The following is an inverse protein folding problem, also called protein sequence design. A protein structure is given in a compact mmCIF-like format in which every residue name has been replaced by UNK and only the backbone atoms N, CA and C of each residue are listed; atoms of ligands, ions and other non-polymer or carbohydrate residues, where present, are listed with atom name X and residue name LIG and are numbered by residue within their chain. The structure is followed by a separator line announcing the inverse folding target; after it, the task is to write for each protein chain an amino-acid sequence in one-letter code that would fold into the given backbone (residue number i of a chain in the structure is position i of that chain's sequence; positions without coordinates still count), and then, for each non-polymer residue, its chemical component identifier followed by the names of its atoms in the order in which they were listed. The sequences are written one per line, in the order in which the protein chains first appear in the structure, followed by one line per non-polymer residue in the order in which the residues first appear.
data_IF_768131235163
#
_entry.id   IF_768131235163
#
_cell.length_a   1.000
_cell.length_b   1.000
_cell.length_c   1.000
_cell.angle_alpha   90.00
_cell.angle_beta   90.00
_cell.angle_gamma   90.00
#
_symmetry.space_group_name_H-M   'P 1'
#
loop_
_entity.id
_entity.type
_entity.pdbx_description
1 polymer ?
#
# COMPACT_ATOMS: atom_id res chain seq x y z
N UNK A 1 -34.51 6.23 10.41
CA UNK A 1 -33.68 7.62 9.86
C UNK A 1 -32.15 6.44 9.70
N UNK A 2 -31.47 6.30 10.46
CA UNK A 2 -29.88 5.85 10.32
C UNK A 2 -29.70 4.69 9.20
N UNK A 3 -30.64 3.75 8.87
CA UNK A 3 -30.75 2.80 7.93
C UNK A 3 -30.55 3.14 6.67
N UNK A 4 -31.78 3.89 6.39
CA UNK A 4 -31.85 4.82 5.31
C UNK A 4 -30.22 5.60 4.78
N UNK A 5 -29.52 6.03 5.90
CA UNK A 5 -28.52 6.81 5.57
C UNK A 5 -27.23 5.71 5.11
N UNK A 6 -27.59 4.56 6.18
CA UNK A 6 -26.17 3.75 5.90
C UNK A 6 -26.62 3.09 4.44
N UNK A 7 -27.74 3.06 3.87
CA UNK A 7 -28.12 2.31 2.77
C UNK A 7 -27.67 3.12 1.93
N UNK A 8 -27.91 4.50 1.64
CA UNK A 8 -27.49 5.79 1.23
C UNK A 8 -25.91 5.47 0.85
N UNK A 9 -25.31 5.69 1.74
CA UNK A 9 -23.47 5.46 1.75
C UNK A 9 -23.06 4.69 1.39
N UNK A 10 -23.43 2.87 1.29
CA UNK A 10 -23.28 2.21 1.04
C UNK A 10 -23.34 1.94 -0.77
N UNK A 11 -24.62 2.49 -1.07
CA UNK A 11 -25.30 2.78 -2.49
C UNK A 11 -24.42 3.53 -3.26
N UNK A 12 -23.95 4.37 -2.53
CA UNK A 12 -22.77 5.56 -2.82
C UNK A 12 -21.70 5.39 -3.38
N UNK A 13 -21.43 4.87 -2.59
CA UNK A 13 -19.72 3.83 -2.79
C UNK A 13 -19.44 2.51 -3.01
N UNK A 14 -20.50 2.09 -3.37
CA UNK A 14 -19.71 0.16 -3.85
C UNK A 14 -21.03 0.54 -5.35
N UNK A 15 -20.43 0.02 -6.83
CA UNK A 15 -21.33 -0.81 -7.42
C UNK A 15 -22.25 -1.79 -6.93
N UNK A 16 -22.99 -2.27 -7.02
CA UNK A 16 -24.06 -3.78 -7.20
C UNK A 16 -23.05 -4.67 -7.33
N UNK A 17 -22.68 -4.95 -8.41
CA UNK A 17 -21.74 -5.57 -8.66
C UNK A 17 -19.91 -5.82 -8.24
N UNK A 18 -19.55 -4.66 -7.46
CA UNK A 18 -18.53 -3.95 -6.42
C UNK A 18 -18.78 -4.79 -5.44
N UNK A 19 -19.83 -4.87 -4.83
CA UNK A 19 -20.15 -5.11 -3.49
C UNK A 19 -20.47 -6.46 -3.16
N UNK A 20 -21.18 -6.89 -4.33
CA UNK A 20 -21.54 -8.42 -4.49
C UNK A 20 -19.50 -9.48 -4.53
N UNK A 21 -18.98 -8.69 -5.62
CA UNK A 21 -17.67 -9.56 -5.70
C UNK A 21 -16.51 -10.02 -4.34
N UNK A 22 -16.94 -8.44 -3.26
CA UNK A 22 -16.26 -8.07 -2.48
C UNK A 22 -16.83 -9.24 -0.80
N UNK A 23 -18.37 -9.01 -1.67
CA UNK A 23 -18.81 -9.94 0.11
C UNK A 23 -18.44 -11.75 -0.63
N UNK A 24 -18.81 -12.18 -1.68
CA UNK A 24 -18.33 -13.00 -2.40
C UNK A 24 -16.71 -13.83 -2.13
N UNK A 25 -15.77 -12.80 -2.39
CA UNK A 25 -14.65 -12.95 -2.20
C UNK A 25 -13.95 -12.82 -0.51
N UNK A 26 -14.80 -12.01 0.23
CA UNK A 26 -14.97 -12.42 1.37
C UNK A 26 -15.23 -13.64 2.11
N UNK A 27 -16.34 -14.15 1.65
CA UNK A 27 -16.37 -15.58 2.39
C UNK A 27 -15.88 -16.75 1.73
N UNK A 28 -15.72 -16.48 0.49
CA UNK A 28 -14.50 -17.74 -0.23
C UNK A 28 -13.48 -17.58 0.87
N UNK A 29 -12.54 -16.23 0.52
CA UNK A 29 -11.36 -16.39 1.76
C UNK A 29 -11.84 -16.55 3.27
N UNK A 30 -12.98 -16.76 3.81
CA UNK A 30 -13.11 -17.07 5.35
C UNK A 30 -13.81 -18.38 5.19
N UNK A 31 -13.93 -18.57 4.42
CA UNK A 31 -14.37 -20.11 4.34
C UNK A 31 -13.15 -21.28 3.78
N UNK A 32 -11.82 -20.76 3.44
CA UNK A 32 -11.07 -21.48 3.12
C UNK A 32 -10.35 -21.51 4.24
N UNK A 33 -9.99 -20.14 5.44
CA UNK A 33 -9.50 -19.86 6.36
C UNK A 33 -9.69 -20.60 7.87
N UNK A 34 -11.28 -20.67 7.75
CA UNK A 34 -12.08 -21.91 8.71
C UNK A 34 -12.19 -22.91 7.71
N UNK A 35 -11.74 -23.51 7.02
CA UNK A 35 -11.42 -24.99 6.71
C UNK A 35 -10.30 -25.34 7.22
N UNK A 36 -8.79 -24.56 6.39
CA UNK A 36 -7.45 -24.87 7.11
C UNK A 36 -6.82 -25.14 7.98
N UNK A 37 -7.84 -23.79 9.41
CA UNK A 37 -8.08 -24.28 11.40
C UNK A 37 -8.61 -25.55 11.71
N UNK A 38 -9.54 -25.77 10.84
CA UNK A 38 -10.77 -26.94 11.67
C UNK A 38 -9.75 -28.39 10.91
N UNK A 39 -9.20 -28.38 9.70
CA UNK A 39 -8.10 -29.34 9.24
C UNK A 39 -6.97 -29.89 10.26
N UNK A 40 -6.29 -28.62 11.12
CA UNK A 40 -5.23 -28.51 11.75
C UNK A 40 -3.99 -28.14 11.06
N UNK A 41 -4.47 -27.21 10.07
CA UNK A 41 -3.21 -27.20 8.99
C UNK A 41 -2.04 -26.40 10.40
N UNK A 42 -1.55 -26.86 10.58
CA UNK A 42 -0.09 -25.82 11.59
C UNK A 42 0.40 -25.20 10.26
N UNK A 43 0.82 -23.70 10.77
CA UNK A 43 1.26 -22.90 9.60
C UNK A 43 2.75 -23.47 9.67
N UNK A 44 3.40 -23.62 8.65
CA UNK A 44 4.94 -24.37 8.11
C UNK A 44 5.86 -23.44 8.53
N UNK A 45 5.35 -21.79 8.84
CA UNK A 45 6.23 -21.10 9.52
C UNK A 45 6.13 -20.96 11.23
N UNK A 46 7.22 -20.80 11.54
CA UNK A 46 7.45 -20.68 12.39
C UNK A 46 6.71 -19.12 13.27
N UNK A 47 5.98 -19.32 14.73
CA UNK A 47 5.35 -18.35 15.47
C UNK A 47 5.65 -16.82 15.42
N UNK A 48 7.11 -17.00 15.60
CA UNK A 48 8.19 -15.69 15.78
C UNK A 48 7.87 -14.93 14.22
N UNK A 49 8.23 -15.58 12.83
CA UNK A 49 7.64 -14.47 11.61
C UNK A 49 6.67 -14.18 11.80
N UNK A 50 5.12 -15.31 11.98
CA UNK A 50 4.04 -14.53 12.16
C UNK A 50 3.91 -13.24 13.07
N UNK A 51 4.55 -13.28 13.94
CA UNK A 51 4.86 -11.76 14.72
C UNK A 51 4.82 -10.54 13.54
N UNK A 52 5.95 -11.11 13.32
CA UNK A 52 6.97 -10.29 12.59
C UNK A 52 6.04 -9.70 10.98
N UNK A 53 5.46 -10.71 10.59
CA UNK A 53 4.23 -10.53 9.77
C UNK A 53 2.96 -9.70 10.15
N UNK A 54 2.69 -10.04 10.54
CA UNK A 54 1.28 -9.39 11.67
C UNK A 54 1.85 -7.69 11.60
N UNK A 55 3.06 -7.63 12.19
CA UNK A 55 3.53 -6.22 13.10
C UNK A 55 4.00 -5.50 12.00
N UNK A 56 4.55 -6.27 10.73
CA UNK A 56 4.92 -4.91 9.45
C UNK A 56 3.98 -4.51 8.30
N UNK A 57 2.58 -5.62 8.54
CA UNK A 57 1.65 -5.70 7.65
C UNK A 57 0.88 -4.24 8.07
N UNK A 58 0.46 -4.31 9.80
CA UNK A 58 -0.56 -3.40 10.73
C UNK A 58 0.48 -2.28 10.07
N UNK A 59 1.68 -1.75 10.67
CA UNK A 59 2.10 -0.75 10.49
C UNK A 59 2.07 -0.34 9.47
N UNK A 60 2.10 -0.86 8.35
CA UNK A 60 2.58 -0.70 6.47
C UNK A 60 1.19 0.30 6.72
N UNK A 61 0.23 -1.01 6.53
CA UNK A 61 -1.43 -0.32 6.13
C UNK A 61 -2.20 0.58 7.51
N UNK A 62 -1.54 0.88 8.38
CA UNK A 62 -2.15 2.10 9.38
C UNK A 62 -1.16 3.33 8.61
N UNK A 63 -0.08 3.07 7.96
CA UNK A 63 0.82 4.62 7.82
C UNK A 63 0.11 4.40 6.53
N UNK A 64 -0.29 3.81 6.05
CA UNK A 64 -0.26 4.16 4.15
C UNK A 64 -2.23 4.29 3.94
N UNK A 65 -2.83 3.93 5.08
CA UNK A 65 -4.55 3.98 4.96
C UNK A 65 -5.12 5.65 5.04
N UNK A 66 -5.72 5.23 5.12
CA UNK A 66 -6.80 6.72 4.84
C UNK A 66 -8.33 6.47 4.75
N UNK A 67 -9.10 7.74 4.84
CA UNK A 67 -10.24 7.49 5.05
C UNK A 67 -11.11 7.95 3.26
N UNK A 68 -12.06 7.15 2.55
CA UNK A 68 -12.78 7.06 2.00
C UNK A 68 -13.75 8.24 1.95
N UNK A 69 -13.68 9.29 1.57
CA UNK A 69 -14.43 10.31 1.57
C UNK A 69 -14.89 10.74 -0.39
N UNK A 70 -16.13 10.97 -1.12
CA UNK A 70 -16.56 10.83 -1.89
C UNK A 70 -16.55 12.94 -1.87
N UNK A 71 -16.07 13.68 -2.97
CA UNK A 71 -16.88 14.92 -3.10
C UNK A 71 -18.45 15.02 -2.95
N UNK A 72 -18.78 14.09 -3.26
CA UNK A 72 -20.33 14.35 -2.77
C UNK A 72 -20.95 14.39 -1.35
N UNK A 73 -19.69 13.71 -0.79
CA UNK A 73 -20.08 13.50 0.81
C UNK A 73 -19.86 14.76 1.55
N UNK A 74 -18.52 15.65 0.80
CA UNK A 74 -18.19 16.80 1.53
C UNK A 74 -19.03 18.02 1.12
N UNK A 75 -19.74 17.66 -0.13
CA UNK A 75 -21.16 18.91 -0.65
C UNK A 75 -22.22 18.86 -0.09
N UNK A 76 -22.80 17.13 -0.31
CA UNK A 76 -24.36 16.90 0.15
C UNK A 76 -24.17 16.43 1.72
N UNK A 77 -23.64 15.36 2.54
CA UNK A 77 -23.22 14.82 3.59
C UNK A 77 -23.14 15.76 4.95
N UNK A 78 -22.13 16.27 4.38
CA UNK A 78 -21.98 16.83 5.84
C UNK A 78 -22.47 18.64 6.19
N UNK A 79 -23.21 18.69 4.79
CA UNK A 79 -24.09 20.36 5.02
C UNK A 79 -25.13 20.06 5.54
N UNK A 80 -26.09 18.39 5.64
CA UNK A 80 -27.16 17.83 5.80
C UNK A 80 -27.40 18.25 7.31
N UNK A 81 -28.40 18.43 7.96
CA UNK A 81 -28.64 18.87 9.03
C UNK A 81 -28.89 17.19 10.19
N UNK A 82 -28.05 16.51 9.64
CA UNK A 82 -27.74 15.00 10.63
C UNK A 82 -26.90 15.25 11.42
N UNK A 83 -27.40 14.51 12.81
CA UNK A 83 -26.50 13.75 13.82
C UNK A 83 -24.74 13.48 13.50
N UNK A 84 -23.83 14.62 14.14
CA UNK A 84 -22.59 13.89 13.69
C UNK A 84 -21.93 12.42 13.93
N UNK A 85 -22.46 12.06 14.73
CA UNK A 85 -22.59 10.98 15.36
C UNK A 85 -23.47 9.89 14.45
N UNK A 86 -24.48 10.06 14.00
CA UNK A 86 -24.98 8.67 13.39
C UNK A 86 -24.41 8.97 11.93
N UNK A 87 -23.72 10.38 11.55
CA UNK A 87 -22.98 10.38 10.38
C UNK A 87 -21.79 9.72 10.47
N UNK A 88 -21.51 9.34 11.31
CA UNK A 88 -19.88 8.98 11.90
C UNK A 88 -19.44 7.52 12.21
N UNK A 89 -20.56 7.51 12.53
CA UNK A 89 -21.48 5.47 12.65
C UNK A 89 -20.93 4.97 11.21
N UNK A 90 -22.22 5.82 10.10
CA UNK A 90 -22.37 5.38 9.06
C UNK A 90 -21.34 5.40 8.06
N UNK A 91 -20.50 6.18 7.52
CA UNK A 91 -19.25 6.40 6.79
C UNK A 91 -18.05 5.39 7.70
N UNK A 92 -18.05 4.92 9.46
CA UNK A 92 -17.25 4.22 9.93
C UNK A 92 -17.39 3.04 9.09
N UNK A 93 -18.94 2.57 9.92
CA UNK A 93 -19.10 1.07 9.17
C UNK A 93 -19.00 0.96 7.01
N UNK A 94 -19.35 1.82 6.61
CA UNK A 94 -18.71 2.06 5.19
C UNK A 94 -17.37 1.54 5.42
N UNK A 95 -16.29 2.51 5.72
CA UNK A 95 -15.10 2.21 5.77
C UNK A 95 -14.50 0.48 6.21
N UNK A 96 -15.20 0.32 7.25
CA UNK A 96 -14.93 -1.73 7.10
C UNK A 96 -15.37 -2.27 6.19
N UNK A 97 -15.99 -2.43 5.51
CA UNK A 97 -17.21 -2.93 4.98
C UNK A 97 -15.78 -2.72 3.16
N UNK A 98 -15.71 -1.40 3.03
CA UNK A 98 -14.10 -1.35 1.99
C UNK A 98 -13.16 -1.81 2.60
N UNK A 99 -12.74 -2.10 3.74
CA UNK A 99 -11.11 -2.97 3.95
C UNK A 99 -11.80 -4.33 4.59
N UNK A 100 -13.09 -4.98 4.11
CA UNK A 100 -13.49 -6.43 4.91
C UNK A 100 -12.36 -7.56 4.39
N UNK A 101 -11.51 -6.97 2.62
CA UNK A 101 -10.06 -8.07 2.18
C UNK A 101 -9.22 -8.31 3.38
N UNK A 102 -9.09 -6.66 3.66
CA UNK A 102 -7.83 -6.47 4.46
C UNK A 102 -8.01 -7.46 6.15
N UNK A 103 -9.29 -7.39 6.73
CA UNK A 103 -9.63 -7.80 7.84
C UNK A 103 -9.68 -9.02 7.63
N UNK A 104 -9.92 -9.87 6.75
CA UNK A 104 -10.33 -11.15 6.36
C UNK A 104 -8.38 -11.76 6.46
N UNK A 105 -7.87 -10.91 5.72
CA UNK A 105 -6.36 -11.19 5.31
C UNK A 105 -5.42 -11.57 6.72
N UNK A 106 -5.77 -10.87 7.56
CA UNK A 106 -5.24 -11.02 8.66
C UNK A 106 -5.53 -12.22 9.06
N UNK A 107 -6.68 -12.91 9.14
CA UNK A 107 -6.68 -14.51 9.78
C UNK A 107 -6.17 -15.94 8.99
N UNK A 108 -5.08 -15.46 7.42
CA UNK A 108 -4.03 -16.13 7.24
C UNK A 108 -3.36 -16.69 8.77
N UNK A 109 -3.25 -15.30 9.13
CA UNK A 109 -2.37 -15.86 10.44
C UNK A 109 -2.78 -16.78 11.61
N UNK A 110 -3.93 -17.10 11.31
CA UNK A 110 -4.69 -17.54 13.04
C UNK A 110 -4.77 -19.13 12.03
N UNK A 111 -3.84 -19.76 13.32
CA UNK A 111 -3.78 -21.38 12.60
C UNK A 111 -4.31 -21.70 14.14
N UNK A 112 -4.60 -20.87 14.92
CA UNK A 112 -5.33 -21.89 16.28
C UNK A 112 -6.78 -20.87 16.02
N UNK A 113 -8.22 -21.94 17.38
CA UNK A 113 -9.20 -21.12 17.22
C UNK A 113 -9.12 -20.03 17.87
N UNK A 114 -8.17 -19.64 18.80
CA UNK A 114 -8.36 -18.53 19.66
C UNK A 114 -7.62 -17.08 18.49
N UNK A 115 -6.60 -17.05 18.14
CA UNK A 115 -6.36 -16.30 16.70
C UNK A 115 -7.72 -16.40 15.58
N UNK A 116 -8.47 -16.89 15.26
CA UNK A 116 -9.65 -16.74 14.72
C UNK A 116 -10.65 -15.40 14.83
N UNK A 117 -10.67 -15.18 16.70
CA UNK A 117 -11.35 -14.35 17.21
C UNK A 117 -10.81 -12.80 17.29
N UNK A 118 -9.11 -12.69 17.27
CA UNK A 118 -8.41 -11.78 17.64
C UNK A 118 -8.13 -11.46 16.19
N UNK A 119 -7.85 -11.94 15.00
CA UNK A 119 -7.83 -11.75 13.88
C UNK A 119 -8.79 -10.38 13.37
N UNK A 120 -9.92 -10.74 13.20
CA UNK A 120 -10.61 -9.47 12.88
C UNK A 120 -10.58 -8.58 13.86
N UNK A 121 -10.41 -8.32 15.29
CA UNK A 121 -10.61 -7.85 16.09
C UNK A 121 -9.01 -6.48 15.65
N UNK A 122 -7.89 -7.40 15.70
CA UNK A 122 -6.57 -6.88 14.86
C UNK A 122 -6.82 -6.15 13.37
N UNK A 123 -7.88 -6.31 12.74
CA UNK A 123 -8.73 -6.21 11.47
C UNK A 123 -9.17 -4.63 11.60
N UNK A 124 -9.90 -4.74 12.36
CA UNK A 124 -10.87 -3.44 13.53
C UNK A 124 -10.08 -2.48 13.73
N UNK A 125 -9.37 -2.65 14.54
CA UNK A 125 -8.25 -2.01 15.16
C UNK A 125 -7.49 -1.38 14.31
N UNK A 126 -6.97 -1.58 13.40
CA UNK A 126 -6.11 -1.53 12.03
C UNK A 126 -6.36 -0.14 11.28
N UNK A 127 -8.36 -0.48 10.92
CA UNK A 127 -9.19 0.60 10.11
C UNK A 127 -9.10 1.24 10.84
N UNK A 128 -9.46 1.32 12.39
CA UNK A 128 -9.71 2.56 13.25
C UNK A 128 -8.90 3.33 13.18
N UNK A 129 -7.44 3.00 13.55
CA UNK A 129 -5.99 3.36 13.90
C UNK A 129 -6.12 4.32 12.51
N UNK A 130 -5.56 3.63 11.61
CA UNK A 130 -6.02 4.64 10.11
C UNK A 130 -6.66 5.66 10.45
N UNK A 131 -7.65 5.77 10.49
CA UNK A 131 -8.61 6.31 10.54
C UNK A 131 -8.22 7.95 11.52
N UNK A 132 -7.55 7.38 12.33
CA UNK A 132 -7.38 8.09 13.29
C UNK A 132 -5.98 8.96 13.16
N UNK A 133 -4.91 8.34 12.66
CA UNK A 133 -3.84 8.65 12.48
C UNK A 133 -3.80 9.43 11.19
N UNK A 134 -4.78 9.77 9.98
CA UNK A 134 -4.94 10.26 8.81
C UNK A 134 -4.46 12.19 8.69
N UNK A 135 -4.70 12.51 9.52
CA UNK A 135 -4.87 13.81 9.74
C UNK A 135 -3.13 14.37 11.07
N UNK A 136 -2.70 13.35 11.34
CA UNK A 136 -1.24 13.58 12.56
C UNK A 136 -0.33 14.47 11.71
N UNK A 137 0.84 15.01 11.85
CA UNK A 137 1.77 15.29 11.64
C UNK A 137 2.71 13.84 11.72
N UNK A 138 3.49 13.97 10.32
CA UNK A 138 4.10 12.36 9.76
C UNK A 138 5.19 12.35 11.30
N UNK A 139 5.65 13.08 12.08
CA UNK A 139 6.32 12.45 12.96
C UNK A 139 5.73 12.15 13.90
N UNK A 140 4.64 12.68 14.68
CA UNK A 140 3.69 12.05 15.54
C UNK A 140 3.32 10.77 15.37
N UNK A 141 2.80 10.29 13.96
CA UNK A 141 2.29 9.47 13.34
C UNK A 141 3.87 8.18 12.94
N UNK A 142 4.74 8.59 12.99
CA UNK A 142 5.78 7.22 13.20
C UNK A 142 5.68 7.04 14.76
N UNK A 143 5.76 8.28 15.50
CA UNK A 143 6.09 7.44 16.96
C UNK A 143 5.15 6.66 17.56
N UNK A 144 3.92 6.70 17.04
CA UNK A 144 2.86 5.98 17.72
C UNK A 144 2.43 4.78 17.07
N UNK A 145 3.04 4.52 15.77
CA UNK A 145 3.36 3.65 14.78
C UNK A 145 4.40 2.63 15.68
N UNK A 146 5.75 3.35 15.95
CA UNK A 146 7.40 2.44 16.84
C UNK A 146 6.36 2.02 18.02
N UNK A 147 5.94 2.73 18.70
CA UNK A 147 5.66 2.42 19.92
C UNK A 147 4.27 1.26 20.18
N UNK A 148 3.47 0.90 19.10
CA UNK A 148 1.95 -0.24 18.75
C UNK A 148 3.54 -1.11 17.98
N UNK A 149 4.59 -0.97 16.94
CA UNK A 149 5.46 -2.17 16.54
C UNK A 149 5.80 -3.02 17.93
N UNK A 150 6.74 -2.41 18.78
CA UNK A 150 7.45 -2.47 19.66
C UNK A 150 6.45 -3.42 20.71
N UNK A 151 5.39 -2.77 21.09
CA UNK A 151 3.71 -4.00 21.49
C UNK A 151 4.10 -4.82 21.01
N UNK A 152 3.61 -4.80 19.70
CA UNK A 152 3.29 -5.65 19.06
C UNK A 152 4.38 -6.81 18.70
N UNK A 153 5.61 -6.65 18.37
CA UNK A 153 7.25 -7.32 18.53
C UNK A 153 7.53 -8.22 20.53
N UNK A 154 6.78 -7.48 21.46
CA UNK A 154 6.98 -7.52 22.96
C UNK A 154 6.65 -9.45 23.55
N UNK A 155 6.00 -9.95 22.55
CA UNK A 155 5.87 -11.50 22.82
C UNK A 155 7.04 -11.71 22.50
N UNK A 156 7.86 -11.62 21.59
CA UNK A 156 9.02 -12.44 21.10
C UNK A 156 10.03 -12.16 22.28
N UNK A 157 9.70 -11.29 23.59
CA UNK A 157 11.30 -11.01 24.98
C UNK A 157 9.92 -11.64 25.99
N UNK A 158 8.55 -12.59 25.84
CA UNK A 158 8.30 -13.42 26.70
C UNK A 158 6.75 -12.62 27.57
N UNK A 159 6.80 -11.36 27.14
CA UNK A 159 5.74 -10.38 27.15
C UNK A 159 4.22 -10.95 26.74
N UNK A 160 3.11 -10.98 27.80
CA UNK A 160 2.08 -11.96 27.89
C UNK A 160 1.00 -11.01 27.23
N UNK A 161 1.06 -9.65 27.79
CA UNK A 161 -0.04 -8.95 27.16
C UNK A 161 0.20 -8.02 26.17
N UNK A 162 -0.01 -8.93 24.88
CA UNK A 162 0.19 -7.99 23.49
C UNK A 162 -0.84 -8.69 22.95
N UNK A 163 -1.64 -7.87 21.47
CA UNK A 163 -2.12 -8.20 20.37
C UNK A 163 -1.80 -9.46 19.80
N UNK A 164 -0.38 -9.95 19.88
CA UNK A 164 0.05 -10.41 18.87
C UNK A 164 0.28 -11.69 19.90
N UNK A 165 0.10 -11.86 21.07
CA UNK A 165 0.73 -12.95 22.56
C UNK A 165 -0.40 -14.29 22.02
N UNK A 166 -1.50 -14.00 21.32
CA UNK A 166 -1.69 -15.48 20.95
C UNK A 166 -1.22 -16.43 20.35
N UNK A 167 -0.55 -16.29 19.56
CA UNK A 167 0.78 -16.57 19.01
C UNK A 167 1.45 -17.48 19.55
N UNK A 168 1.45 -17.55 20.55
CA UNK A 168 2.23 -18.36 21.78
C UNK A 168 0.92 -18.89 22.40
N UNK A 169 -0.08 -18.77 22.39
CA UNK A 169 -1.25 -19.65 22.95
C UNK A 169 -1.19 -18.78 24.40
N UNK A 170 -1.47 -17.78 24.66
CA UNK A 170 -1.52 -16.41 25.92
C UNK A 170 -2.88 -16.04 25.15
N UNK A 171 -4.10 -16.99 24.77
CA UNK A 171 -5.12 -16.45 24.31
C UNK A 171 -5.96 -14.97 25.28
N UNK A 172 -6.37 -15.34 26.46
CA UNK A 172 -6.95 -14.46 27.03
C UNK A 172 -6.31 -13.01 27.42
N UNK A 173 -4.92 -13.40 27.88
CA UNK A 173 -3.73 -12.11 28.19
C UNK A 173 -4.32 -11.44 26.31
N UNK A 174 -3.99 -11.91 25.71
CA UNK A 174 -3.97 -11.23 24.60
C UNK A 174 -5.38 -10.51 24.53
N UNK A 175 -6.46 -11.10 24.28
CA UNK A 175 -8.19 -10.89 24.19
C UNK A 175 -7.90 -9.68 25.35
N UNK A 176 -7.67 -9.88 26.51
CA UNK A 176 -7.59 -8.68 27.40
C UNK A 176 -7.61 -7.54 26.98
N UNK A 177 -6.01 -7.32 26.13
CA UNK A 177 -6.04 -6.07 25.66
C UNK A 177 -6.43 -5.82 24.70
N UNK A 178 -6.30 -6.61 23.28
CA UNK A 178 -7.13 -6.47 21.93
C UNK A 178 -8.07 -5.86 22.01
N UNK A 179 -9.28 -6.32 22.79
CA UNK A 179 -10.68 -5.90 22.83
C UNK A 179 -10.78 -4.44 23.00
N UNK A 180 -10.12 -4.45 24.57
CA UNK A 180 -10.08 -2.42 24.80
C UNK A 180 -9.42 -1.28 24.23
N UNK A 181 -8.48 -1.95 23.41
CA UNK A 181 -7.56 -1.13 22.28
C UNK A 181 -8.54 -0.93 21.18
N UNK A 182 -9.31 -2.05 20.57
CA UNK A 182 -9.73 -1.67 19.49
C UNK A 182 -11.31 -0.98 20.05
N UNK A 183 -12.11 -1.18 20.86
CA UNK A 183 -13.04 -0.41 21.17
C UNK A 183 -12.66 1.24 21.64
N UNK A 184 -11.49 1.48 22.06
CA UNK A 184 -11.00 2.89 22.50
C UNK A 184 -10.68 3.62 20.66
N UNK A 185 -9.76 2.60 20.14
CA UNK A 185 -9.87 3.29 18.51
C UNK A 185 -10.99 3.51 17.55
N UNK A 186 -12.07 2.35 17.78
CA UNK A 186 -13.48 2.49 17.01
C UNK A 186 -13.96 3.22 17.97
N UNK A 187 -13.94 3.93 19.16
CA UNK A 187 -14.51 5.19 19.75
C UNK A 187 -14.19 6.62 18.96
N UNK A 188 -12.68 6.16 19.43
CA UNK A 188 -12.08 7.50 18.43
C UNK A 188 -12.02 7.67 17.62
N UNK A 189 -11.83 6.81 16.28
CA UNK A 189 -12.50 7.09 15.15
C UNK A 189 -13.58 7.42 14.88
N UNK A 190 -14.72 6.81 15.39
CA UNK A 190 -16.16 7.45 15.15
C UNK A 190 -16.54 9.04 15.13
N UNK A 191 -16.02 9.47 16.33
CA UNK A 191 -15.97 10.73 16.79
C UNK A 191 -14.82 11.32 15.76
N UNK A 192 -13.71 11.41 15.27
CA UNK A 192 -13.36 11.92 14.18
C UNK A 192 -13.77 12.08 12.63
N UNK A 193 -13.97 10.59 12.18
CA UNK A 193 -14.90 10.30 11.15
C UNK A 193 -16.10 11.43 11.25
N UNK A 194 -17.01 11.41 11.92
CA UNK A 194 -18.01 12.44 11.94
C UNK A 194 -17.90 13.86 12.15
N UNK A 195 -16.50 14.83 12.71
CA UNK A 195 -16.59 15.84 12.15
C UNK A 195 -15.24 16.02 11.20
N UNK A 196 -15.08 15.38 10.38
CA UNK A 196 -14.16 15.43 9.26
C UNK A 196 -14.22 16.61 8.04
N UNK A 197 -15.29 17.47 8.06
CA UNK A 197 -15.41 18.73 7.34
C UNK A 197 -14.58 20.07 8.41
N UNK A 198 -14.92 19.75 9.61
CA UNK A 198 -14.02 20.92 10.09
C UNK A 198 -12.25 20.63 10.01
N UNK A 199 -11.84 19.69 9.98
CA UNK A 199 -10.61 19.22 10.05
C UNK A 199 -10.33 19.18 8.28
N UNK A 200 -10.96 19.01 7.58
CA UNK A 200 -10.28 19.51 5.61
C UNK A 200 -10.35 20.87 5.79
N UNK A 201 -11.20 21.35 6.38
CA UNK A 201 -10.87 23.28 6.24
C UNK A 201 -9.79 23.78 7.03
N UNK A 202 -9.65 23.35 8.27
CA UNK A 202 -8.43 23.97 8.89
C UNK A 202 -7.20 22.75 7.99
N UNK A 203 -7.03 22.21 7.42
CA UNK A 203 -6.00 21.72 6.76
C UNK A 203 -5.53 22.87 5.22
N UNK A 204 -6.96 23.14 4.57
CA UNK A 204 -7.09 23.94 3.83
C UNK A 204 -6.30 25.29 4.04
N UNK A 205 -7.00 25.75 5.49
CA UNK A 205 -6.17 26.97 5.43
C UNK A 205 -4.91 27.00 5.89
N UNK A 206 -3.78 26.33 5.81
CA UNK A 206 -2.36 25.83 6.20
C UNK A 206 -1.62 25.29 5.15
N UNK A 207 -2.07 25.10 3.79
CA UNK A 207 -1.42 24.36 2.55
C UNK A 207 -0.94 25.24 1.64
N UNK A 208 -0.92 26.89 2.12
CA UNK A 208 -0.38 27.68 1.05
C UNK A 208 1.13 27.76 1.29
N UNK A 209 1.51 26.93 0.78
CA UNK A 209 3.35 26.26 0.54
C UNK A 209 3.69 26.85 -0.46
N UNK A 210 4.48 28.04 -0.57
CA UNK A 210 5.78 28.78 -1.81
C UNK A 210 6.45 27.11 -1.98
N UNK A 211 6.48 27.44 -3.51
CA UNK A 211 7.54 26.43 -3.71
C UNK A 211 9.16 26.63 -3.90
N UNK A 212 9.63 26.25 -2.27
CA UNK A 212 10.39 25.96 -1.66
C UNK A 212 11.96 25.89 -2.52
N UNK A 213 11.86 25.47 -4.31
CA UNK A 213 13.17 25.45 -4.78
C UNK A 213 12.84 25.14 -6.31
N UNK A 214 12.91 25.80 -7.07
CA UNK A 214 13.00 26.00 -8.46
C UNK A 214 13.74 25.54 -9.43
N UNK A 215 13.48 24.43 -9.87
CA UNK A 215 14.14 23.62 -10.84
C UNK A 215 14.31 24.31 -12.48
N UNK A 216 15.87 24.48 -12.92
CA UNK A 216 15.89 24.85 -14.45
C UNK A 216 16.09 23.83 -15.60
N UNK A 217 15.24 23.99 -16.52
CA UNK A 217 15.10 22.96 -17.58
C UNK A 217 15.76 24.30 -19.39
N UNK A 218 16.63 24.43 -19.20
CA UNK A 218 17.21 25.52 -19.92
C UNK A 218 17.59 24.90 -21.59
N UNK A 219 18.65 23.32 -20.93
CA UNK A 219 19.15 22.84 -21.96
C UNK A 219 19.05 21.24 -21.82
N UNK A 220 17.63 20.82 -21.65
CA UNK A 220 18.24 19.18 -21.25
C UNK A 220 16.93 18.84 -22.21
N UNK A 221 17.25 17.74 -22.91
CA UNK A 221 16.06 16.93 -23.70
C UNK A 221 14.99 16.88 -23.34
N UNK A 222 13.69 16.27 -23.81
CA UNK A 222 12.64 16.28 -23.30
C UNK A 222 12.54 14.95 -21.92
N UNK A 223 12.89 13.74 -22.87
CA UNK A 223 13.73 12.17 -21.47
C UNK A 223 14.11 12.64 -20.61
N UNK A 224 15.54 13.61 -20.11
CA UNK A 224 16.08 14.58 -19.22
C UNK A 224 15.95 14.86 -18.61
N UNK A 225 14.81 15.93 -19.11
CA UNK A 225 14.08 16.90 -18.23
C UNK A 225 12.57 16.41 -17.30
N UNK A 226 11.98 15.09 -17.83
CA UNK A 226 11.24 14.28 -17.19
C UNK A 226 12.33 13.28 -15.94
N UNK A 227 13.42 13.09 -16.37
CA UNK A 227 13.99 12.47 -15.73
C UNK A 227 14.56 12.58 -14.48
N UNK A 228 15.03 14.38 -14.77
CA UNK A 228 15.63 15.33 -13.68
C UNK A 228 14.37 15.76 -13.04
N UNK A 229 13.26 15.97 -13.48
CA UNK A 229 12.30 16.18 -12.96
C UNK A 229 11.79 14.73 -11.12
N UNK A 230 11.88 14.12 -11.96
CA UNK A 230 11.48 12.76 -11.21
C UNK A 230 12.30 12.25 -10.37
N UNK A 231 13.71 12.47 -10.55
CA UNK A 231 15.09 11.87 -9.78
C UNK A 231 15.50 12.66 -8.65
N UNK A 232 14.84 14.77 -8.43
CA UNK A 232 15.06 15.17 -7.88
C UNK A 232 13.56 15.37 -7.00
N UNK A 233 12.61 14.89 -7.02
CA UNK A 233 11.21 15.29 -6.70
C UNK A 233 10.41 13.66 -6.30
N UNK A 234 10.48 13.00 -5.75
CA UNK A 234 9.88 11.84 -5.52
C UNK A 234 8.22 12.58 -4.77
N UNK A 235 7.24 12.25 -5.39
CA UNK A 235 5.89 12.59 -4.60
C UNK A 235 5.99 11.88 -3.68
N UNK A 236 6.03 11.78 -2.11
CA UNK A 236 5.27 11.00 -1.58
C UNK A 236 3.54 11.00 -1.64
N UNK A 237 2.87 10.45 -2.65
CA UNK A 237 1.26 10.08 -2.78
C UNK A 237 1.31 9.41 -1.09
N UNK A 238 0.72 10.16 -0.15
CA UNK A 238 -0.41 9.52 0.66
C UNK A 238 -1.83 9.04 0.00
N UNK A 239 -1.84 8.59 -0.50
CA UNK A 239 -2.97 7.64 -1.27
C UNK A 239 -3.27 7.07 -0.23
N UNK A 240 -4.54 6.80 0.42
CA UNK A 240 -5.20 6.12 1.36
C UNK A 240 -5.50 4.82 1.57
N UNK A 241 -4.94 4.09 1.10
CA UNK A 241 -5.54 2.86 0.67
C UNK A 241 -5.19 2.03 -0.51
N UNK A 242 -4.46 0.74 -0.26
CA UNK A 242 -3.84 -0.21 -1.12
C UNK A 242 -4.91 -0.71 -2.64
N UNK A 243 -6.29 -0.72 -2.07
CA UNK A 243 -7.51 -1.40 -3.19
C UNK A 243 -8.05 0.08 -2.88
N UNK A 244 -8.24 1.10 -2.47
CA UNK A 244 -9.26 1.68 -1.91
C UNK A 244 -9.52 2.95 -3.05
N UNK A 245 -10.70 3.19 -3.47
CA UNK A 245 -10.91 4.58 -4.01
C UNK A 245 -11.47 5.55 -3.28
N UNK A 246 -10.06 5.66 -2.06
CA UNK A 246 -9.94 6.67 -0.55
C UNK A 246 -9.39 8.43 -1.63
N UNK A 247 -10.38 9.08 -2.01
CA UNK A 247 -10.84 10.48 -2.43
C UNK A 247 -9.68 11.43 -2.08
N UNK A 248 -9.03 11.00 -0.49
CA UNK A 248 -8.16 12.02 -0.03
C UNK A 248 -7.20 11.91 -0.14
N UNK A 249 -6.07 12.94 -1.03
CA UNK A 249 -5.75 13.02 -1.86
C UNK A 249 -4.21 14.27 -0.68
N UNK A 250 -3.30 13.33 -0.07
CA UNK A 250 -2.11 14.14 0.34
C UNK A 250 -0.59 13.54 -0.28
N UNK A 251 -0.78 14.40 -1.57
CA UNK A 251 0.88 14.70 -1.93
C UNK A 251 1.62 15.62 -1.01
N UNK A 252 3.01 14.63 -0.82
CA UNK A 252 3.80 15.58 0.08
C UNK A 252 5.35 15.29 -1.02
N UNK A 253 5.98 16.34 -1.73
CA UNK A 253 6.79 16.01 -2.45
C UNK A 253 8.37 16.14 -1.26
N UNK A 254 8.86 15.41 -1.57
CA UNK A 254 10.36 14.93 -0.78
C UNK A 254 11.74 14.88 -1.87
N UNK A 255 12.47 15.32 -1.31
CA UNK A 255 13.71 15.33 -2.20
C UNK A 255 14.44 13.63 -2.39
N UNK A 256 14.23 13.33 -3.69
CA UNK A 256 15.08 11.71 -3.92
C UNK A 256 16.38 11.52 -2.75
N UNK A 257 17.24 12.39 -2.53
CA UNK A 257 18.14 12.49 -2.11
C UNK A 257 17.97 11.88 -0.51
N UNK A 258 16.48 12.09 0.18
CA UNK A 258 16.33 12.09 1.59
C UNK A 258 15.93 10.11 1.66
N UNK A 259 14.93 10.36 0.24
CA UNK A 259 14.64 8.83 0.25
C UNK A 259 16.16 7.62 -0.13
N UNK A 260 17.28 8.55 -0.50
CA UNK A 260 18.39 7.54 -1.01
C UNK A 260 19.45 7.47 0.58
N UNK A 261 18.89 8.09 1.14
CA UNK A 261 19.61 8.11 2.37
C UNK A 261 19.10 7.22 3.63
N UNK A 262 17.77 7.55 3.57
CA UNK A 262 16.89 6.53 3.94
C UNK A 262 16.87 5.10 3.89
N UNK A 263 16.77 4.89 2.85
CA UNK A 263 16.94 3.33 2.27
C UNK A 263 18.47 3.11 2.07
N UNK A 264 19.94 3.84 2.09
CA UNK A 264 20.70 3.34 2.31
C UNK A 264 20.79 2.88 3.83
N UNK A 265 20.08 3.86 4.76
CA UNK A 265 20.56 3.11 6.56
C UNK A 265 19.49 1.86 6.83
N UNK A 266 18.11 1.94 5.79
CA UNK A 266 17.79 0.27 6.06
C UNK A 266 18.71 -0.49 5.16
N UNK A 267 19.08 -0.34 4.03
CA UNK A 267 20.36 -1.59 3.82
C UNK A 267 21.31 -1.34 4.74
N UNK A 268 21.72 -0.79 5.49
CA UNK A 268 23.12 -1.26 6.50
C UNK A 268 22.44 -2.04 7.71
N UNK A 269 21.40 -1.72 7.90
CA UNK A 269 20.39 -2.57 9.29
C UNK A 269 20.15 -3.40 8.86
N UNK A 270 19.37 -3.69 6.97
CA UNK A 270 19.43 -5.28 6.46
C UNK A 270 20.66 -6.33 6.23
N UNK A 271 21.60 -5.43 5.57
CA UNK A 271 23.07 -6.50 6.07
C UNK A 271 23.17 -6.78 7.42
N UNK A 272 23.14 -6.04 8.38
CA UNK A 272 23.89 -6.15 10.18
C UNK A 272 23.03 -7.86 10.57
N UNK A 273 21.22 -7.34 10.09
CA UNK A 273 20.73 -8.23 10.22
C UNK A 273 20.69 -9.30 9.56
N UNK A 274 20.94 -9.91 8.43
CA UNK A 274 21.39 -11.28 7.68
C UNK A 274 22.35 -10.93 7.58
N UNK A 275 23.71 -10.75 8.08
CA UNK A 275 25.06 -11.33 8.27
C UNK A 275 25.27 -11.90 9.69
N UNK A 276 23.59 -11.46 11.00
CA UNK A 276 24.04 -12.44 11.73
C UNK A 276 22.97 -13.82 11.68
N UNK A 277 22.26 -13.29 11.22
CA UNK A 277 21.43 -13.94 10.56
C UNK A 277 21.83 -15.58 9.76
N UNK A 278 23.00 -15.61 9.34
CA UNK A 278 23.30 -16.53 8.59
C UNK A 278 24.54 -17.38 9.48
N UNK A 279 24.31 -16.58 10.64
CA UNK A 279 25.10 -17.19 11.97
C UNK A 279 24.22 -18.06 12.54
N UNK A 280 23.31 -18.00 12.83
CA UNK A 280 21.87 -18.57 13.68
C UNK A 280 21.24 -19.50 13.30
N UNK A 281 20.85 -19.47 11.81
CA UNK A 281 20.22 -20.54 10.97
C UNK A 281 20.23 -20.35 9.44
N UNK A 282 19.90 -21.27 8.86
CA UNK A 282 19.58 -20.82 7.32
C UNK A 282 17.91 -20.91 7.34
N UNK A 283 17.15 -20.93 8.02
CA UNK A 283 16.00 -21.22 8.34
C UNK A 283 15.28 -19.67 8.38
N UNK A 284 16.34 -18.90 8.99
CA UNK A 284 15.95 -17.57 9.61
C UNK A 284 16.26 -16.83 8.20
N UNK A 285 17.65 -17.53 7.61
CA UNK A 285 17.61 -16.47 6.33
C UNK A 285 16.84 -16.64 5.40
N UNK A 286 16.29 -17.87 4.78
CA UNK A 286 15.14 -17.96 3.78
C UNK A 286 14.01 -17.18 4.35
N UNK A 287 13.02 -17.70 5.54
CA UNK A 287 12.19 -16.98 5.80
C UNK A 287 12.74 -15.19 5.73
N UNK A 288 13.36 -14.96 6.39
CA UNK A 288 13.73 -13.51 6.76
C UNK A 288 13.53 -12.60 5.26
N UNK A 289 14.41 -13.58 4.54
CA UNK A 289 14.98 -12.86 3.00
C UNK A 289 13.29 -12.70 2.80
N UNK A 290 12.76 -14.00 2.62
CA UNK A 290 11.41 -13.28 1.56
C UNK A 290 10.08 -12.74 2.37
N UNK A 291 10.82 -12.45 3.86
CA UNK A 291 9.51 -11.39 3.91
C UNK A 291 9.96 -9.74 3.45
N UNK A 292 11.59 -9.82 3.59
CA UNK A 292 11.87 -8.53 3.49
C UNK A 292 12.23 -7.84 1.74
N UNK A 293 12.16 -9.43 0.90
CA UNK A 293 11.89 -8.72 -0.47
C UNK A 293 10.77 -8.61 -0.54
N UNK A 294 9.82 -9.39 -0.46
CA UNK A 294 8.18 -9.13 -0.62
C UNK A 294 7.88 -7.47 -0.26
N UNK A 295 8.46 -7.14 1.34
CA UNK A 295 8.21 -6.04 1.55
C UNK A 295 8.77 -4.64 0.75
N UNK A 296 10.06 -4.81 0.25
CA UNK A 296 10.54 -4.06 -0.51
C UNK A 296 10.51 -3.94 -1.97
N UNK A 297 9.27 -5.05 -2.18
CA UNK A 297 8.75 -5.12 -3.86
C UNK A 297 7.19 -4.14 -3.68
N UNK A 298 6.72 -4.51 -2.78
CA UNK A 298 5.71 -4.41 -2.48
C UNK A 298 5.77 -2.38 -2.11
N UNK A 299 6.52 -2.37 -1.28
CA UNK A 299 7.48 -0.76 -1.08
C UNK A 299 7.38 0.29 -2.67
N UNK A 300 7.99 -0.46 -3.43
CA UNK A 300 8.48 -0.36 -4.95
C UNK A 300 7.37 -0.02 -5.76
N UNK A 301 6.77 -1.36 -6.42
CA UNK A 301 5.93 -1.27 -7.35
C UNK A 301 4.69 -0.83 -6.47
N UNK A 302 4.13 -0.87 -5.66
CA UNK A 302 2.67 0.12 -5.32
C UNK A 302 3.33 1.91 -5.45
N UNK A 303 4.35 2.24 -4.51
CA UNK A 303 4.46 3.57 -4.59
C UNK A 303 5.09 4.32 -5.53
N UNK A 304 5.97 4.05 -5.91
CA UNK A 304 7.04 4.21 -6.94
C UNK A 304 5.85 4.42 -8.31
N UNK A 305 5.37 2.85 -8.58
CA UNK A 305 4.37 3.03 -9.84
C UNK A 305 2.84 3.92 -9.39
N UNK A 306 2.51 3.64 -8.52
CA UNK A 306 1.45 4.49 -8.37
C UNK A 306 1.66 5.81 -8.28
N UNK A 307 2.69 6.42 -7.42
CA UNK A 307 2.73 8.28 -7.38
C UNK A 307 3.07 8.97 -8.73
N UNK A 308 4.05 8.34 -9.43
CA UNK A 308 4.69 9.25 -10.43
C UNK A 308 2.73 9.21 -11.55
N UNK A 309 2.41 8.22 -11.72
CA UNK A 309 0.86 8.40 -12.41
C UNK A 309 -0.05 9.39 -11.60
N UNK A 310 -0.47 8.96 -10.07
CA UNK A 310 -1.04 9.86 -9.68
C UNK A 310 -0.40 11.40 -9.42
N UNK A 311 0.23 11.75 -9.25
CA UNK A 311 1.07 12.75 -9.13
C UNK A 311 1.06 14.26 -9.94
N UNK A 312 0.70 13.44 -11.62
CA UNK A 312 0.74 14.69 -13.07
C UNK A 312 -0.95 14.54 -13.22
N UNK A 313 -0.93 16.17 -13.44
CA UNK A 313 -2.30 16.00 -14.58
C UNK A 313 -1.89 15.56 -15.56
N UNK A 314 -2.03 14.66 -15.84
CA UNK A 314 -1.86 13.71 -17.15
C UNK A 314 -2.84 14.23 -18.34
N UNK A 315 -3.89 14.63 -17.98
CA UNK A 315 -5.11 15.38 -18.87
C UNK A 315 -4.30 16.50 -19.01
N UNK A 316 -3.49 17.42 -18.69
CA UNK A 316 -3.35 18.67 -19.18
C UNK A 316 -1.70 18.42 -19.17
N UNK A 317 -1.02 17.55 -19.15
CA UNK A 317 0.00 17.46 -19.53
C UNK A 317 0.21 17.13 -20.72
N UNK A 318 -0.26 15.80 -21.31
CA UNK A 318 -0.31 14.82 -22.66
C UNK A 318 -0.47 16.08 -23.86
N UNK A 319 -1.44 16.68 -23.88
CA UNK A 319 -2.27 17.54 -24.86
C UNK A 319 -1.09 18.71 -24.61
N UNK A 320 -0.46 19.10 -24.01
CA UNK A 320 0.75 20.40 -24.42
C UNK A 320 2.30 19.53 -24.83
N UNK A 321 2.15 18.54 -24.41
CA UNK A 321 4.03 17.59 -24.29
C UNK A 321 3.63 16.75 -25.46
N UNK A 322 2.30 15.93 -25.88
CA UNK A 322 2.71 14.69 -26.52
C UNK A 322 2.38 13.56 -25.74
N UNK A 323 2.20 12.32 -26.41
CA UNK A 323 1.59 10.74 -25.81
C UNK A 323 3.01 10.31 -25.34
N UNK A 324 4.57 10.93 -26.17
CA UNK A 324 5.61 11.24 -25.31
C UNK A 324 6.25 10.68 -24.45
N UNK A 325 5.31 11.54 -23.89
CA UNK A 325 5.19 11.89 -22.57
C UNK A 325 5.29 11.20 -21.24
N UNK A 326 4.16 10.21 -21.97
CA UNK A 326 4.07 8.64 -21.14
C UNK A 326 4.98 8.29 -21.23
N UNK A 327 5.61 7.47 -22.19
CA UNK A 327 6.90 6.69 -22.83
C UNK A 327 7.57 7.03 -21.50
N UNK A 328 8.28 8.33 -21.40
CA UNK A 328 9.50 8.79 -20.61
C UNK A 328 9.24 8.89 -19.03
N UNK A 329 7.63 8.80 -18.82
CA UNK A 329 7.48 8.76 -17.32
C UNK A 329 7.34 7.25 -17.11
N UNK A 330 6.87 6.16 -17.87
CA UNK A 330 6.95 4.86 -17.68
C UNK A 330 8.72 4.73 -17.65
N UNK A 331 9.43 4.89 -18.23
CA UNK A 331 10.95 4.99 -17.87
C UNK A 331 11.60 5.41 -16.60
N UNK A 332 10.52 6.44 -15.95
CA UNK A 332 11.85 7.13 -15.45
C UNK A 332 10.96 6.16 -13.91
N UNK A 333 9.71 6.09 -13.51
CA UNK A 333 9.35 5.09 -12.84
C UNK A 333 10.15 4.18 -12.56
N UNK A 334 10.67 3.12 -13.62
CA UNK A 334 11.47 2.07 -13.20
C UNK A 334 12.75 2.68 -12.72
N UNK A 335 13.45 3.83 -13.50
CA UNK A 335 14.98 4.20 -12.87
C UNK A 335 14.57 4.69 -11.38
N UNK A 336 13.63 5.20 -10.93
CA UNK A 336 13.38 6.08 -9.79
C UNK A 336 13.35 4.67 -8.95
N UNK A 337 12.46 3.48 -9.03
CA UNK A 337 12.48 2.01 -8.32
C UNK A 337 13.76 2.09 -8.36
N UNK A 338 15.00 1.73 -9.54
CA UNK A 338 16.03 1.18 -9.21
C UNK A 338 17.16 1.83 -8.03
N UNK A 339 17.01 3.41 -8.58
CA UNK A 339 17.83 3.89 -7.38
C UNK A 339 17.37 3.93 -6.04
N UNK A 340 15.84 3.83 -5.75
CA UNK A 340 15.63 3.41 -4.69
C UNK A 340 15.89 2.26 -3.43
N UNK A 341 15.95 1.02 -4.69
CA UNK A 341 16.19 0.00 -4.02
C UNK A 341 17.83 -0.54 -4.19
N UNK A 342 18.43 -0.02 -4.59
CA UNK A 342 19.98 0.15 -5.23
C UNK A 342 20.81 -0.63 -4.00
N UNK A 343 20.68 0.57 -2.55
CA UNK A 343 21.31 -0.13 -1.57
C UNK A 343 20.80 -1.39 -0.81
N UNK A 344 19.74 -1.78 -1.16
CA UNK A 344 19.81 -3.25 -0.78
C UNK A 344 19.68 -4.27 -1.65
N UNK A 345 19.98 -3.68 -3.53
CA UNK A 345 20.45 -4.65 -3.80
C UNK A 345 22.18 -5.04 -3.71
N UNK A 346 22.84 -3.85 -4.03
CA UNK A 346 23.98 -3.69 -3.05
C UNK A 346 24.76 -4.84 -1.98
N UNK A 347 23.94 -4.95 -0.74
CA UNK A 347 23.68 -5.18 0.03
C UNK A 347 23.81 -6.77 0.03
N UNK A 348 23.17 -7.36 -0.95
CA UNK A 348 22.61 -8.61 -1.11
C UNK A 348 24.01 -9.41 -2.16
N UNK A 349 24.50 -8.52 -2.74
CA UNK A 349 25.99 -8.54 -3.70
C UNK A 349 26.67 -8.80 -2.72
N UNK A 350 26.83 -8.51 -1.94
CA UNK A 350 27.99 -8.35 -0.67
C UNK A 350 27.47 -9.14 0.48
N UNK A 351 26.65 -9.73 0.79
CA UNK A 351 25.80 -10.75 1.31
C UNK A 351 25.89 -11.88 0.65
N UNK A 352 26.19 -12.33 -0.94
CA UNK A 352 26.31 -13.58 -1.59
C UNK A 352 27.49 -14.33 -1.92
N UNK A 353 28.76 -13.17 -1.37
CA UNK A 353 30.22 -13.68 -0.42
C UNK A 353 30.09 -15.03 0.16
N UNK A 354 29.11 -15.12 1.05
CA UNK A 354 28.91 -16.14 2.15
C UNK A 354 27.54 -16.92 1.87
N UNK A 355 27.03 -16.57 0.94
CA UNK A 355 24.89 -17.44 0.71
C UNK A 355 25.08 -16.95 -0.67
N UNK A 356 25.29 -18.00 -1.76
CA UNK A 356 24.83 -18.04 -2.95
C UNK A 356 23.33 -17.55 -3.46
N UNK A 357 22.52 -17.56 -2.66
CA UNK A 357 21.09 -17.41 -2.49
C UNK A 357 20.86 -15.56 -2.71
N UNK A 358 21.68 -15.16 -1.93
CA UNK A 358 21.54 -13.18 -1.88
C UNK A 358 21.91 -12.58 -3.22
N UNK A 359 22.60 -13.73 -4.11
CA UNK A 359 22.85 -13.67 -5.58
C UNK A 359 21.51 -12.99 -6.37
N UNK A 360 21.05 -13.94 -6.37
CA UNK A 360 19.47 -14.39 -7.07
C UNK A 360 18.60 -13.26 -6.74
N UNK A 361 18.57 -12.51 -5.60
CA UNK A 361 17.73 -11.84 -4.47
C UNK A 361 18.46 -10.87 -5.09
N UNK A 362 19.59 -10.17 -4.78
CA UNK A 362 20.35 -9.12 -5.11
C UNK A 362 19.84 -8.73 -6.84
N UNK A 363 20.10 -10.20 -8.16
CA UNK A 363 19.55 -9.51 -9.65
C UNK A 363 18.03 -9.01 -9.11
N UNK A 364 17.36 -10.14 -8.38
CA UNK A 364 15.96 -9.96 -8.57
C UNK A 364 15.34 -8.64 -8.31
N UNK A 365 16.29 -7.89 -6.78
CA UNK A 365 15.95 -6.39 -6.46
C UNK A 365 16.19 -5.41 -8.23
N UNK A 366 17.44 -5.68 -8.02
CA UNK A 366 18.07 -4.33 -9.02
C UNK A 366 17.42 -4.95 -10.60
N UNK A 367 17.26 -5.84 -11.34
CA UNK A 367 16.31 -6.43 -12.67
C UNK A 367 14.64 -6.56 -12.41
N UNK A 368 14.59 -7.01 -11.99
CA UNK A 368 13.20 -7.47 -11.81
C UNK A 368 12.08 -6.03 -11.31
N UNK A 369 12.10 -5.56 -9.89
CA UNK A 369 11.78 -4.35 -9.20
C UNK A 369 11.52 -3.34 -9.79
N UNK A 370 12.44 -2.93 -10.98
CA UNK A 370 12.49 -1.91 -11.72
C UNK A 370 11.04 -1.89 -13.14
N UNK A 371 11.50 -3.15 -13.45
CA UNK A 371 10.55 -3.73 -14.93
C UNK A 371 9.23 -3.92 -14.07
N UNK A 372 8.79 -4.49 -13.11
CA UNK A 372 7.59 -4.56 -12.55
C UNK A 372 7.38 -3.48 -12.34
N UNK A 373 8.11 -2.31 -11.41
CA UNK A 373 7.16 -1.10 -11.45
C UNK A 373 6.90 -0.30 -12.87
N UNK A 374 7.70 -0.10 -14.21
CA UNK A 374 7.03 -0.10 -15.22
C UNK A 374 6.23 -0.40 -15.67
N UNK A 375 5.96 -2.25 -15.73
CA UNK A 375 4.81 -2.41 -16.45
C UNK A 375 3.49 -2.54 -15.35
N UNK A 376 3.72 -2.01 -14.15
CA UNK A 376 2.77 -2.04 -12.73
C UNK A 376 2.18 -0.32 -13.72
N UNK A 377 3.07 0.19 -13.78
CA UNK A 377 2.13 1.77 -14.27
C UNK A 377 1.70 2.02 -15.52
N UNK A 378 2.00 1.45 -16.67
CA UNK A 378 1.34 1.03 -17.77
C UNK A 378 -0.08 0.64 -17.45
N UNK A 379 -0.27 -0.96 -16.96
CA UNK A 379 -1.08 -1.53 -16.51
C UNK A 379 -2.21 -0.80 -15.92
N UNK A 380 -2.01 0.11 -14.89
CA UNK A 380 -2.54 1.01 -13.74
C UNK A 380 -3.29 2.07 -14.62
N UNK A 381 -2.53 2.59 -14.99
CA UNK A 381 -3.48 3.46 -15.97
C UNK A 381 -4.18 3.28 -17.10
N UNK A 382 -3.98 1.67 -18.03
CA UNK A 382 -4.87 1.07 -18.94
C UNK A 382 -5.91 0.89 -18.24
N UNK A 383 -6.05 -0.03 -17.02
CA UNK A 383 -7.48 0.15 -16.08
C UNK A 383 -8.15 0.82 -15.18
N UNK A 384 -7.33 1.53 -14.70
CA UNK A 384 -7.95 2.33 -13.95
C UNK A 384 -7.08 4.08 -14.18
N UNK A 385 -7.31 4.34 -14.90
CA UNK A 385 -6.86 6.04 -15.41
C UNK A 385 -7.09 7.14 -14.47
N UNK A 386 -6.75 7.05 -13.32
CA UNK A 386 -6.84 7.54 -12.04
C UNK A 386 -6.39 9.11 -12.17
N UNK A 387 -6.66 10.27 -12.48
CA UNK A 387 -6.07 11.06 -12.52
C UNK A 387 -6.81 12.46 -11.44
N UNK A 388 -5.43 13.73 -10.97
CA UNK A 388 -6.10 14.76 -10.41
C UNK A 388 -6.67 15.51 -11.21
N UNK A 389 -8.03 16.28 -11.18
CA UNK A 389 -8.82 16.87 -11.53
C UNK A 389 -8.92 17.90 -11.04
N UNK A 390 -8.65 18.63 -9.79
CA UNK A 390 -8.55 19.37 -8.86
C UNK A 390 -7.65 19.49 -7.90
N UNK A 391 -7.15 20.59 -7.33
CA UNK A 391 -5.91 20.73 -6.25
C UNK A 391 -7.14 20.65 -5.00
N UNK A 392 -7.94 20.22 -4.80
CA UNK A 392 -8.55 20.43 -3.80
C UNK A 392 -9.87 19.06 -3.39
N UNK A 393 -9.77 18.21 -4.50
CA UNK A 393 -10.90 16.90 -4.87
C UNK A 393 -10.71 15.56 -4.11
N UNK A 394 -11.32 15.24 -3.18
CA UNK A 394 -11.12 13.73 -3.39
C UNK A 394 -11.51 13.26 -4.65
N UNK A 395 -11.22 12.84 -5.79
CA UNK A 395 -11.57 12.01 -6.60
C UNK A 395 -12.29 10.93 -6.28
N UNK A 396 -14.06 11.09 -6.76
CA UNK A 396 -14.99 10.54 -6.94
C UNK A 396 -14.48 9.46 -7.75
N UNK A 397 -14.17 8.26 -6.58
CA UNK A 397 -14.08 6.90 -6.91
C UNK A 397 -15.00 5.79 -6.41
N UNK A 398 -16.29 5.02 -7.01
CA UNK A 398 -16.83 4.74 -6.89
C UNK A 398 -15.94 2.96 -6.83
N UNK A 399 -16.18 2.12 -5.32
CA UNK A 399 -15.46 0.73 -5.86
C UNK A 399 -16.49 -0.39 -6.78
N UNK A 400 -15.71 -0.35 -8.25
CA UNK A 400 -16.08 -0.97 -8.95
C UNK A 400 -15.98 -2.22 -8.91
N UNK A 401 -15.95 -3.19 -9.71
CA UNK A 401 -15.13 -4.88 -10.06
C UNK A 401 -14.23 -4.50 -10.61
N UNK A 402 -13.56 -3.50 -11.52
CA UNK A 402 -12.66 -3.32 -12.23
C UNK A 402 -11.44 -3.09 -11.73
N UNK A 403 -12.04 -2.37 -9.80
CA UNK A 403 -10.76 -1.92 -8.75
C UNK A 403 -10.08 -3.17 -8.42
N UNK A 404 -10.97 -4.37 -8.51
CA UNK A 404 -10.10 -5.94 -7.94
C UNK A 404 -9.24 -6.38 -9.21
N UNK A 405 -9.46 -6.17 -10.43
CA UNK A 405 -8.59 -6.50 -11.59
C UNK A 405 -7.12 -5.72 -11.35
N UNK A 406 -7.13 -4.37 -10.78
CA UNK A 406 -5.81 -3.99 -10.16
C UNK A 406 -5.54 -4.54 -9.95
N UNK A 407 -6.07 -4.96 -8.48
CA UNK A 407 -5.38 -5.95 -7.24
C UNK A 407 -5.04 -7.23 -7.84
N UNK A 408 -5.62 -8.11 -8.46
CA UNK A 408 -5.17 -9.31 -9.39
C UNK A 408 -4.04 -8.95 -9.94
N UNK A 409 -4.06 -7.74 -10.69
CA UNK A 409 -2.48 -7.60 -11.50
C UNK A 409 -1.48 -7.10 -10.21
N UNK A 410 -2.10 -6.91 -9.60
CA UNK A 410 -0.54 -6.39 -8.52
C UNK A 410 0.02 -7.57 -7.89
N UNK A 411 -0.76 -8.84 -7.55
CA UNK A 411 -0.53 -9.88 -7.02
C UNK A 411 0.03 -10.78 -7.94
N UNK A 412 -0.70 -10.91 -9.22
CA UNK A 412 0.39 -11.92 -10.59
C UNK A 412 1.65 -10.91 -10.18
N UNK A 413 2.27 -9.62 -10.72
CA UNK A 413 3.53 -8.77 -10.89
C UNK A 413 4.15 -9.36 -9.41
N UNK A 414 3.64 -9.78 -8.00
CA UNK A 414 4.48 -9.91 -7.39
C UNK A 414 4.68 -11.05 -6.82
N UNK A 415 3.84 -12.35 -7.40
CA UNK A 415 3.68 -13.53 -7.32
C UNK A 415 5.19 -14.34 -7.49
N UNK A 416 5.94 -13.93 -8.53
CA UNK A 416 7.19 -14.61 -8.98
C UNK A 416 8.07 -14.41 -8.49
N UNK A 417 8.25 -13.37 -7.22
CA UNK A 417 8.80 -12.57 -6.27
C UNK A 417 9.36 -14.22 -5.27
N UNK A 418 8.38 -14.46 -4.93
CA UNK A 418 8.28 -15.85 -3.78
C UNK A 418 8.88 -16.90 -4.55
N UNK A 419 9.07 -16.96 -5.65
CA UNK A 419 9.32 -18.38 -6.96
C UNK A 419 11.18 -17.99 -6.70
N UNK A 420 11.82 -16.88 -6.37
CA UNK A 420 13.06 -16.77 -6.51
C UNK A 420 14.02 -17.52 -5.73
N UNK A 421 13.36 -17.89 -4.16
CA UNK A 421 14.18 -18.35 -3.60
C UNK A 421 14.13 -19.80 -3.75
N UNK A 422 13.30 -20.66 -4.20
CA UNK A 422 12.97 -21.68 -3.99
C UNK A 422 13.00 -22.50 -5.85
N UNK A 423 12.92 -21.53 -7.16
CA UNK A 423 13.02 -22.00 -8.27
C UNK A 423 13.28 -20.58 -8.69
N UNK A 424 14.95 -20.23 -8.88
CA UNK A 424 15.64 -19.45 -9.25
C UNK A 424 15.72 -19.08 -11.25
N UNK A 425 15.54 -20.68 -11.52
CA UNK A 425 15.55 -20.40 -13.28
C UNK A 425 14.14 -20.09 -13.81
N UNK A 426 13.11 -20.70 -12.99
CA UNK A 426 11.91 -20.35 -13.68
C UNK A 426 12.03 -18.84 -13.16
N UNK A 427 12.35 -18.40 -12.67
CA UNK A 427 12.04 -16.83 -11.86
C UNK A 427 13.03 -16.02 -13.34
N UNK A 428 13.62 -16.89 -13.77
CA UNK A 428 14.63 -15.81 -14.57
C UNK A 428 14.01 -15.35 -16.25
N UNK A 429 13.11 -17.36 -16.54
CA UNK A 429 12.43 -16.80 -17.58
C UNK A 429 10.65 -15.68 -17.52
N UNK A 430 10.11 -15.79 -16.34
CA UNK A 430 8.95 -14.56 -16.06
C UNK A 430 9.89 -13.20 -16.02
N UNK A 431 11.02 -13.03 -15.56
CA UNK A 431 11.52 -11.88 -15.78
C UNK A 431 12.31 -11.15 -16.78
N UNK A 432 12.26 -12.30 -17.75
CA UNK A 432 12.57 -12.06 -19.13
C UNK A 432 11.62 -11.71 -20.00
N UNK A 433 10.52 -12.72 -19.61
CA UNK A 433 9.00 -12.93 -20.17
C UNK A 433 8.37 -10.90 -19.92
N UNK A 434 8.87 -10.48 -18.43
CA UNK A 434 8.26 -9.11 -18.01
C UNK A 434 8.98 -8.10 -18.80
N UNK A 435 10.66 -8.73 -19.00
CA UNK A 435 11.40 -7.86 -19.91
C UNK A 435 10.65 -7.77 -21.26
N UNK A 436 10.06 -8.44 -21.71
CA UNK A 436 9.45 -8.80 -23.26
C UNK A 436 8.48 -8.07 -23.33
N UNK A 437 7.64 -8.19 -22.54
CA UNK A 437 6.44 -7.07 -22.27
C UNK A 437 6.48 -5.61 -21.91
N UNK A 438 7.03 -5.24 -21.00
CA UNK A 438 7.01 -3.84 -21.37
C UNK A 438 8.56 -3.31 -22.42
N UNK A 439 9.39 -3.96 -22.99
CA UNK A 439 9.89 -3.29 -24.35
C UNK A 439 8.38 -3.39 -25.64
N UNK A 440 7.87 -4.29 -25.61
CA UNK A 440 6.31 -4.14 -26.90
C UNK A 440 6.02 -3.28 -26.21
N UNK A 441 5.44 -2.74 -25.24
CA UNK A 441 4.57 -1.68 -25.01
C UNK A 441 5.28 -0.22 -25.03
N UNK A 442 6.54 -0.29 -24.77
CA UNK A 442 7.03 0.90 -24.86
C UNK A 442 7.39 1.26 -26.56
N UNK A 443 7.46 0.07 -26.91
CA UNK A 443 8.20 0.18 -28.83
C UNK A 443 6.85 0.33 -29.65
N UNK A 444 5.62 0.21 -29.11
CA UNK A 444 4.25 -0.11 -30.00
C UNK A 444 3.58 1.41 -29.70
N UNK A 445 3.52 2.18 -30.39
CA UNK A 445 3.37 3.59 -30.04
C UNK A 445 1.36 3.92 -30.04
N UNK A 446 1.00 2.86 -31.07
CA UNK A 446 -0.33 2.48 -31.10
C UNK A 446 -0.81 2.36 -29.65
N UNK A 447 -0.38 1.33 -28.71
CA UNK A 447 -1.05 1.15 -27.46
C UNK A 447 -0.95 2.35 -26.58
N UNK A 448 0.08 3.01 -26.53
CA UNK A 448 0.33 4.00 -25.39
C UNK A 448 -0.28 5.36 -25.66
N UNK A 449 -1.00 5.59 -27.16
CA UNK A 449 -1.25 6.27 -27.51
C UNK A 449 -3.18 6.04 -27.01
N UNK A 450 -3.61 4.59 -27.30
CA UNK A 450 -4.93 4.34 -26.78
C UNK A 450 -5.03 4.27 -24.94
N UNK A 451 -3.87 4.24 -24.19
CA UNK A 451 -3.94 4.76 -23.05
C UNK A 451 -4.25 6.10 -22.83
N UNK A 452 -3.49 6.43 -23.83
CA UNK A 452 -2.88 7.93 -23.33
C UNK A 452 -4.59 8.80 -23.44
N UNK A 453 -5.41 8.43 -24.79
CA UNK A 453 -6.74 9.17 -24.72
C UNK A 453 -7.73 8.68 -24.08
N UNK A 454 -7.82 7.17 -23.42
CA UNK A 454 -8.52 7.04 -22.17
C UNK A 454 -8.34 7.67 -21.24
N UNK A 455 -7.29 7.92 -20.77
CA UNK A 455 -6.72 8.60 -19.94
C UNK A 455 -7.01 10.23 -19.67
N UNK A 456 -6.85 10.71 -20.73
CA UNK A 456 -7.38 11.88 -21.18
C UNK A 456 -9.06 12.22 -21.05
N UNK A 457 -9.48 11.17 -21.52
CA UNK A 457 -11.04 10.76 -21.87
C UNK A 457 -11.80 11.15 -20.28
N UNK A 458 -11.25 10.40 -19.67
CA UNK A 458 -11.32 10.08 -17.85
C UNK A 458 -11.18 11.03 -17.11
N UNK A 459 -10.06 12.06 -17.36
CA UNK A 459 -9.59 13.25 -16.68
C UNK A 459 -10.70 14.78 -17.33
N UNK A 460 -11.26 14.79 -18.42
CA UNK A 460 -12.04 16.02 -18.81
C UNK A 460 -13.58 15.07 -18.54
N UNK A 461 -13.78 13.84 -18.82
CA UNK A 461 -15.53 13.54 -18.09
C UNK A 461 -15.17 12.96 -16.81
#
# INVERSE_FOLDING_TARGET
MFGKLLKLIIFSRFSKWGLATLIAASILASAIFIRSVTLGAHSTTPSYYSIAYITALYILFSYIGGFTLMKADLDYLFTLPIDRKKLGIALYISSLIIYLIIIIYLSIFSYNSGLLLISPLLGVSLVSLNLTLQEMRTSHKVLILTVIALWFISPLIGFKYSPTSSIFGHFYESLSVTLPYTALLTFTSIRKVGNYDQILMKKISRTSGIVKHSISFNTSTPLRTILQLKLTYFPLVGRAGFYTPSGSYSMRVIRMSGIVIVTSVLGIAYFIVFRYGLMVSSEFVYTGLSIATTYIAVFSVLFVGMSNLMSERIWLTIPSIGYKFFKYMIVASGVQSFIIILPFGIVDLILSIWNPLFLNVGISLLFYIPLSCMLYTYLLAMVNPLQLKDEFNPVNVEFRGRSFLIALIFVIILMPLFLIIYAPLFFAGIAIAVLAITITYLLRDKMILKVVNKMTEAGYI
#
